data_IF_211332900664
#
_entry.id   IF_211332900664
#
_cell.length_a   1.000
_cell.length_b   1.000
_cell.length_c   1.000
_cell.angle_alpha   90.00
_cell.angle_beta   90.00
_cell.angle_gamma   90.00
#
_symmetry.space_group_name_H-M   'P 1'
#
loop_
_entity.id
_entity.type
_entity.pdbx_description
1 polymer ?
#
# COMPACT_ATOMS: atom_id res chain seq x y z
N UNK A 1 -4.98 -12.56 41.89
CA UNK A 1 -4.95 -10.91 42.42
C UNK A 1 -3.54 -10.83 41.92
N UNK A 2 -2.49 -11.10 42.65
CA UNK A 2 -1.39 -10.60 42.41
C UNK A 2 -0.54 -10.90 41.41
N UNK A 3 -0.89 -11.37 40.57
CA UNK A 3 -0.39 -11.89 38.84
C UNK A 3 -0.75 -10.48 37.93
N UNK A 4 -1.94 -10.36 38.19
CA UNK A 4 -2.84 -9.91 37.26
C UNK A 4 -3.15 -8.37 37.03
N UNK A 5 -2.22 -7.71 37.87
CA UNK A 5 -1.88 -6.25 38.11
C UNK A 5 -0.30 -6.34 37.00
N UNK A 6 0.36 -6.48 36.99
CA UNK A 6 1.95 -6.49 35.96
C UNK A 6 1.69 -6.97 34.65
N UNK A 7 0.30 -7.86 34.36
CA UNK A 7 -0.27 -8.45 33.06
C UNK A 7 -0.83 -7.67 32.34
N UNK A 8 -1.81 -6.72 33.30
CA UNK A 8 -2.53 -5.63 32.37
C UNK A 8 -1.62 -4.36 31.86
N UNK A 9 -0.44 -4.28 32.67
CA UNK A 9 0.13 -2.97 32.66
C UNK A 9 1.08 -3.47 31.07
N UNK A 10 1.73 -4.49 31.44
CA UNK A 10 2.44 -5.26 29.91
C UNK A 10 1.43 -4.87 28.49
N UNK A 11 -0.01 -5.75 29.02
CA UNK A 11 -0.67 -5.31 27.73
C UNK A 11 -1.48 -3.63 27.52
N UNK A 12 -1.23 -2.91 28.53
CA UNK A 12 -1.57 -1.17 28.42
C UNK A 12 0.10 -0.38 27.63
N UNK A 13 0.85 -1.08 28.25
CA UNK A 13 2.26 -0.61 27.45
C UNK A 13 2.52 -0.97 26.09
N UNK A 14 1.96 -2.27 25.57
CA UNK A 14 1.99 -2.31 24.57
C UNK A 14 0.81 -1.64 23.71
N UNK A 15 -0.50 -1.65 23.94
CA UNK A 15 -1.38 -0.97 23.05
C UNK A 15 -1.11 0.88 23.05
N UNK A 16 -0.09 1.65 23.96
CA UNK A 16 -0.10 2.56 24.06
C UNK A 16 1.41 2.70 22.73
N UNK A 17 2.65 1.17 22.88
CA UNK A 17 3.43 1.22 21.79
C UNK A 17 2.53 1.11 20.14
N UNK A 18 1.65 0.51 20.31
CA UNK A 18 0.85 0.41 18.76
C UNK A 18 -0.16 1.85 18.53
N UNK A 19 -0.47 2.34 19.74
CA UNK A 19 -0.72 3.82 19.10
C UNK A 19 -0.07 5.02 19.14
N UNK A 20 1.49 4.85 19.63
CA UNK A 20 2.79 5.75 19.30
C UNK A 20 2.99 5.35 17.61
N UNK A 21 2.93 4.01 17.44
CA UNK A 21 3.56 3.51 16.17
C UNK A 21 2.23 4.16 14.70
N UNK A 22 0.91 4.03 15.15
CA UNK A 22 -0.27 5.15 14.29
C UNK A 22 0.38 6.53 13.66
N UNK A 23 0.62 7.08 15.32
CA UNK A 23 0.52 8.55 15.00
C UNK A 23 1.99 8.97 13.92
N UNK A 24 2.32 7.94 13.87
CA UNK A 24 3.57 8.77 12.72
C UNK A 24 3.10 8.20 11.18
N UNK A 25 3.22 8.67 10.10
CA UNK A 25 2.83 8.16 9.06
C UNK A 25 3.25 7.17 8.36
N UNK A 26 3.07 6.29 7.80
CA UNK A 26 3.14 4.91 7.17
C UNK A 26 4.45 5.14 6.48
N UNK A 27 4.69 6.76 5.45
CA UNK A 27 5.95 7.11 4.66
C UNK A 27 7.03 7.10 5.40
N UNK A 28 6.54 7.94 6.61
CA UNK A 28 7.78 8.37 7.39
C UNK A 28 8.19 7.41 8.25
N UNK A 29 7.81 6.00 8.16
CA UNK A 29 7.92 5.10 9.01
C UNK A 29 9.46 4.41 8.42
N UNK A 30 9.95 3.63 9.55
CA UNK A 30 11.03 2.37 9.16
C UNK A 30 10.48 1.51 8.25
N UNK A 31 9.18 1.04 8.08
CA UNK A 31 8.68 0.09 7.79
C UNK A 31 8.17 0.54 6.11
N UNK A 32 8.23 1.57 6.00
CA UNK A 32 8.09 2.45 4.56
C UNK A 32 9.21 2.36 4.24
N UNK A 33 10.66 3.38 4.39
CA UNK A 33 11.64 3.15 3.66
C UNK A 33 12.17 1.76 3.75
N UNK A 34 11.85 0.77 4.25
CA UNK A 34 12.08 -0.90 4.70
C UNK A 34 11.58 -1.57 3.12
N UNK A 35 10.40 -1.08 2.88
CA UNK A 35 9.43 -1.50 1.66
C UNK A 35 10.10 -1.20 0.93
N UNK A 36 10.18 0.41 0.55
CA UNK A 36 11.24 0.70 -0.65
C UNK A 36 11.82 0.36 -0.96
N UNK A 37 12.87 -0.10 -0.48
CA UNK A 37 14.26 -0.78 -0.22
C UNK A 37 14.42 -1.98 -1.02
N UNK A 38 12.60 -2.70 -0.37
CA UNK A 38 13.25 -4.07 -1.05
C UNK A 38 11.78 -4.33 -2.55
N UNK A 39 12.27 -3.10 -3.00
CA UNK A 39 10.81 -2.47 -4.13
C UNK A 39 9.67 -3.31 -4.15
N UNK A 40 9.08 -2.89 -2.59
CA UNK A 40 7.54 -3.06 -2.46
C UNK A 40 6.78 -1.71 -2.85
N UNK A 41 5.90 -1.40 -3.93
CA UNK A 41 5.20 -0.62 -4.38
C UNK A 41 4.21 0.26 -3.02
N UNK A 42 4.42 1.33 -2.89
CA UNK A 42 3.70 2.12 -1.98
C UNK A 42 2.51 2.27 -1.28
N UNK A 43 1.56 1.54 -2.28
CA UNK A 43 0.14 1.71 -1.76
C UNK A 43 0.02 0.14 -1.23
N UNK A 44 0.83 -0.99 -1.63
CA UNK A 44 0.74 -2.29 -1.34
C UNK A 44 1.73 -2.70 -0.28
N UNK A 45 2.62 -1.96 0.50
CA UNK A 45 3.56 -2.26 1.05
C UNK A 45 2.30 -1.17 2.35
N UNK A 46 1.61 -0.24 2.06
CA UNK A 46 0.95 0.43 3.69
C UNK A 46 -0.30 -0.68 3.80
N UNK A 47 -0.92 -1.17 2.81
CA UNK A 47 -1.97 -1.81 2.92
C UNK A 47 -1.64 -3.23 3.72
N UNK A 48 -0.20 -4.08 3.64
CA UNK A 48 0.48 -4.72 3.94
C UNK A 48 0.54 -4.81 5.37
N UNK A 49 1.60 -3.49 5.92
CA UNK A 49 1.29 -2.82 6.85
C UNK A 49 0.72 -2.83 7.64
N UNK A 50 -0.63 -2.16 7.06
CA UNK A 50 -1.72 -1.91 7.85
C UNK A 50 -2.47 -3.51 8.33
N UNK A 51 -2.38 -4.31 7.32
CA UNK A 51 -2.63 -5.74 7.78
C UNK A 51 -1.78 -6.19 9.22
N UNK A 52 -0.47 -5.94 8.78
CA UNK A 52 0.08 -6.74 9.94
C UNK A 52 -0.01 -6.25 10.85
N UNK A 53 -0.29 -5.05 11.07
CA UNK A 53 -0.81 -4.25 12.74
C UNK A 53 -2.08 -4.10 13.20
N UNK A 54 -3.23 -4.79 12.12
CA UNK A 54 -4.80 -5.34 12.55
C UNK A 54 -4.32 -6.62 13.02
N UNK A 55 -3.36 -7.80 12.85
CA UNK A 55 -3.24 -9.17 13.59
C UNK A 55 -2.19 -8.96 14.83
N UNK A 56 -1.43 -8.05 15.02
CA UNK A 56 -0.79 -7.23 16.07
C UNK A 56 -2.17 -7.13 17.00
N UNK A 57 -2.84 -6.13 16.58
CA UNK A 57 -4.32 -5.55 17.42
C UNK A 57 -5.09 -6.98 18.19
N UNK A 58 -5.02 -7.92 17.21
CA UNK A 58 -6.11 -8.83 17.26
C UNK A 58 -5.24 -9.71 18.15
N UNK A 59 -4.28 -10.06 18.33
CA UNK A 59 -3.32 -10.83 18.99
C UNK A 59 -3.65 -10.52 20.38
N UNK A 60 -3.48 -8.82 20.67
CA UNK A 60 -2.87 -8.15 21.98
C UNK A 60 -4.62 -8.23 22.24
N UNK A 61 -5.70 -8.25 21.93
CA UNK A 61 -7.09 -8.54 21.90
C UNK A 61 -7.00 -10.19 22.71
N UNK A 62 -6.44 -10.89 22.24
CA UNK A 62 -6.87 -12.48 23.05
C UNK A 62 -6.14 -12.80 23.81
N UNK A 63 -4.72 -11.74 24.20
CA UNK A 63 -4.00 -12.27 24.89
C UNK A 63 -4.59 -11.35 26.36
N UNK A 64 -5.20 -10.39 26.49
CA UNK A 64 -6.08 -9.40 27.18
C UNK A 64 -7.15 -10.37 27.48
N UNK A 65 -7.82 -11.06 26.29
CA UNK A 65 -8.90 -11.76 27.11
C UNK A 65 -7.89 -13.32 27.94
N UNK A 66 -7.02 -14.17 27.44
CA UNK A 66 -6.54 -14.71 28.33
C UNK A 66 -6.22 -14.38 29.44
N UNK A 67 -5.29 -13.18 29.68
CA UNK A 67 -5.75 -12.78 31.08
C UNK A 67 -6.42 -12.31 32.37
N UNK A 68 -7.82 -11.48 31.31
CA UNK A 68 -8.81 -11.45 31.97
C UNK A 68 -10.00 -12.10 32.17
N UNK A 69 -10.05 -13.02 31.29
CA UNK A 69 -11.37 -13.87 30.76
C UNK A 69 -11.80 -13.47 30.00
N UNK A 70 -12.73 -14.18 29.63
CA UNK A 70 -13.88 -13.99 28.43
C UNK A 70 -15.18 -12.77 28.62
N UNK A 71 -15.34 -12.44 29.76
CA UNK A 71 -16.00 -11.46 30.26
C UNK A 71 -15.54 -10.17 30.24
N UNK A 72 -13.80 -9.63 30.24
CA UNK A 72 -12.91 -8.58 30.56
C UNK A 72 -13.79 -7.38 29.90
N UNK A 73 -14.25 -7.62 28.88
CA UNK A 73 -15.02 -6.33 28.26
C UNK A 73 -15.93 -5.09 29.32
N UNK A 74 -16.86 -6.10 30.17
CA UNK A 74 -17.81 -5.75 30.71
C UNK A 74 -17.56 -5.54 32.12
N UNK A 75 -15.70 -5.40 32.78
CA UNK A 75 -15.66 -4.53 33.66
C UNK A 75 -15.10 -3.03 33.39
N UNK A 76 -15.06 -2.06 34.43
CA UNK A 76 -14.86 -0.67 34.09
C UNK A 76 -13.28 -0.86 33.08
N UNK A 77 -12.13 -1.27 33.59
CA UNK A 77 -10.78 -1.18 33.33
C UNK A 77 -10.79 -2.29 31.50
N UNK A 78 -11.81 -3.01 31.39
CA UNK A 78 -11.90 -3.89 30.38
C UNK A 78 -12.46 -2.94 29.22
N UNK A 79 -13.26 -1.87 29.58
CA UNK A 79 -14.33 -1.41 28.79
C UNK A 79 -13.54 -0.17 28.06
N UNK A 80 -12.90 0.70 28.93
CA UNK A 80 -11.70 1.62 28.72
C UNK A 80 -10.79 0.66 27.76
N UNK A 81 -10.09 -0.39 27.39
CA UNK A 81 -9.35 -0.62 26.68
C UNK A 81 -9.74 -1.43 25.48
N UNK A 82 -11.36 -2.07 25.99
CA UNK A 82 -11.93 -2.32 24.06
C UNK A 82 -12.25 -0.61 23.63
N UNK A 83 -12.53 0.21 24.32
CA UNK A 83 -12.75 1.53 23.52
C UNK A 83 -11.16 1.72 22.97
N UNK A 84 -10.28 1.58 23.59
CA UNK A 84 -8.75 2.02 22.95
C UNK A 84 -8.63 0.86 21.40
N UNK A 85 -9.14 -0.41 21.72
CA UNK A 85 -8.79 -0.71 20.58
C UNK A 85 -9.58 -1.32 19.42
N UNK A 86 -11.20 -0.73 19.89
CA UNK A 86 -12.14 0.12 18.66
C UNK A 86 -11.78 0.98 18.25
N UNK A 87 -11.30 2.41 18.95
CA UNK A 87 -10.64 3.32 17.88
C UNK A 87 -9.11 3.31 17.22
N UNK A 88 -8.41 2.10 17.62
CA UNK A 88 -7.34 1.73 16.48
C UNK A 88 -7.72 1.25 15.15
N UNK A 89 -8.53 -0.14 15.93
CA UNK A 89 -9.26 -0.66 14.55
C UNK A 89 -10.06 0.64 13.58
N UNK A 90 -10.74 1.43 14.04
CA UNK A 90 -11.19 2.19 12.86
C UNK A 90 -10.18 2.88 12.41
N UNK A 91 -9.18 3.54 13.08
CA UNK A 91 -8.03 4.05 12.12
C UNK A 91 -7.97 3.51 11.24
N UNK A 92 -7.57 1.93 11.79
CA UNK A 92 -7.23 0.59 10.27
C UNK A 92 -7.79 0.22 9.17
N UNK A 93 -9.05 1.21 8.99
CA UNK A 93 -9.23 1.30 7.94
C UNK A 93 -9.64 1.91 6.80
N UNK A 94 -8.34 0.63 5.84
CA UNK A 94 -7.60 0.94 5.24
C UNK A 94 -8.44 0.58 4.01
N UNK A 95 -9.50 0.90 3.80
CA UNK A 95 -10.37 0.79 2.67
C UNK A 95 -10.49 2.27 2.08
N UNK A 96 -9.58 3.63 2.79
CA UNK A 96 -9.05 4.84 2.25
C UNK A 96 -7.92 4.21 1.44
N UNK A 97 -7.35 3.75 1.40
CA UNK A 97 -6.21 4.06 1.07
C UNK A 97 -5.77 3.58 -0.45
N UNK A 98 -7.14 2.22 -0.92
CA UNK A 98 -7.24 1.44 -1.39
C UNK A 98 -8.34 2.03 -2.59
N UNK A 99 -9.40 2.41 -1.93
CA UNK A 99 -9.99 3.48 -2.45
C UNK A 99 -9.55 4.82 -3.20
N UNK A 100 -8.80 5.53 -2.74
CA UNK A 100 -8.13 6.73 -3.37
C UNK A 100 -7.03 6.22 -4.09
N UNK A 101 -6.24 4.94 -4.03
CA UNK A 101 -5.94 4.60 -5.11
C UNK A 101 -6.41 3.70 -6.50
N UNK A 102 -7.81 3.35 -6.26
CA UNK A 102 -8.62 3.27 -7.21
C UNK A 102 -9.13 4.14 -8.00
N UNK A 103 -9.69 5.69 -7.20
CA UNK A 103 -10.34 6.73 -8.31
C UNK A 103 -8.56 7.06 -8.81
N UNK A 104 -7.57 7.76 -8.34
CA UNK A 104 -6.58 7.29 -8.98
C UNK A 104 -6.35 6.56 -10.20
N UNK A 105 -6.65 5.89 -10.80
CA UNK A 105 -6.20 4.42 -11.44
C UNK A 105 -7.51 4.86 -12.77
N UNK A 106 -8.64 4.78 -11.89
CA UNK A 106 -9.52 5.08 -12.71
C UNK A 106 -9.70 6.23 -13.75
N UNK A 107 -9.12 7.33 -12.69
CA UNK A 107 -9.43 8.30 -13.78
C UNK A 107 -7.94 8.15 -14.71
N UNK A 108 -6.98 7.63 -14.59
CA UNK A 108 -5.81 7.78 -15.82
C UNK A 108 -6.48 6.99 -17.14
N UNK A 109 -7.13 5.11 -16.48
CA UNK A 109 -8.12 4.81 -17.41
C UNK A 109 -8.37 5.41 -18.38
N UNK A 110 -9.31 6.44 -17.74
CA UNK A 110 -10.35 7.20 -18.30
C UNK A 110 -9.43 8.11 -19.62
N UNK A 111 -8.38 9.00 -18.86
CA UNK A 111 -7.33 9.68 -19.62
C UNK A 111 -6.99 9.00 -20.56
N UNK A 112 -6.54 7.59 -20.42
CA UNK A 112 -5.83 6.73 -21.34
C UNK A 112 -6.93 6.25 -22.60
N UNK A 113 -7.76 6.40 -22.50
CA UNK A 113 -9.28 6.02 -23.33
C UNK A 113 -9.02 7.52 -24.85
N UNK A 114 -8.82 8.82 -24.08
CA UNK A 114 -8.73 9.97 -24.75
C UNK A 114 -7.89 10.02 -26.30
N UNK A 115 -8.53 10.03 -27.06
CA UNK A 115 -7.94 10.07 -28.85
C UNK A 115 -6.55 10.81 -28.62
N UNK A 116 -6.12 11.51 -28.02
CA UNK A 116 -5.39 12.35 -27.92
C UNK A 116 -3.88 11.37 -27.89
N UNK A 117 -4.64 10.95 -26.47
CA UNK A 117 -3.44 10.38 -25.37
C UNK A 117 -3.56 8.80 -26.50
N UNK A 118 -4.21 7.89 -26.82
CA UNK A 118 -4.07 6.95 -27.63
C UNK A 118 -3.36 7.07 -29.02
N UNK A 119 -3.13 8.40 -29.07
CA UNK A 119 -2.51 8.26 -30.77
C UNK A 119 -0.82 8.42 -30.58
N UNK A 120 -0.87 9.23 -29.01
CA UNK A 120 0.49 8.92 -28.92
C UNK A 120 1.32 7.60 -28.27
N UNK A 121 0.33 6.87 -27.65
CA UNK A 121 0.71 6.01 -27.67
C UNK A 121 1.16 4.61 -28.21
N UNK A 122 0.29 4.55 -29.65
CA UNK A 122 0.84 4.02 -31.28
C UNK A 122 2.51 4.14 -31.75
N UNK A 123 3.20 5.36 -30.70
CA UNK A 123 4.70 5.66 -31.17
C UNK A 123 5.34 5.15 -30.67
N UNK A 124 6.50 3.82 -30.72
CA UNK A 124 7.32 3.46 -29.46
C UNK A 124 8.23 4.74 -29.31
N UNK A 125 8.73 6.03 -29.57
CA UNK A 125 9.66 6.33 -29.47
C UNK A 125 9.21 8.01 -29.48
N UNK A 126 9.63 9.14 -28.27
CA UNK A 126 9.39 9.97 -28.58
C UNK A 126 10.52 11.05 -28.73
N UNK A 127 10.45 12.21 -29.34
CA UNK A 127 11.64 13.34 -28.96
C UNK A 127 11.33 13.90 -28.01
N UNK A 128 12.35 13.84 -27.58
CA UNK A 128 12.47 14.68 -25.68
C UNK A 128 13.54 16.01 -26.45
N UNK A 129 13.23 16.89 -25.78
CA UNK A 129 14.45 18.26 -25.53
C UNK A 129 14.79 18.67 -24.16
N UNK A 130 16.27 18.30 -24.33
CA UNK A 130 17.14 18.51 -22.68
C UNK A 130 16.95 20.27 -22.72
N UNK A 131 17.02 20.34 -21.79
CA UNK A 131 17.61 22.09 -21.03
C UNK A 131 18.10 22.68 -21.89
N UNK A 132 19.00 21.89 -22.22
CA UNK A 132 20.26 22.28 -23.33
C UNK A 132 19.45 22.74 -24.90
N UNK A 133 18.44 22.19 -25.34
CA UNK A 133 17.84 22.21 -26.54
C UNK A 133 18.56 21.75 -27.37
N UNK A 134 18.92 20.12 -26.61
CA UNK A 134 19.22 19.47 -27.83
C UNK A 134 18.22 18.16 -27.72
N UNK A 135 17.71 17.48 -28.84
CA UNK A 135 16.82 16.46 -28.89
C UNK A 135 17.54 15.41 -28.77
N UNK A 136 16.49 14.72 -28.28
CA UNK A 136 17.36 13.09 -28.07
C UNK A 136 15.92 11.88 -27.99
N UNK A 137 16.36 10.81 -28.43
CA UNK A 137 15.38 9.91 -28.76
C UNK A 137 14.95 9.28 -27.35
N UNK A 138 13.84 9.19 -26.78
CA UNK A 138 13.28 8.20 -25.97
C UNK A 138 12.22 7.14 -25.93
N UNK A 139 12.42 6.51 -25.15
CA UNK A 139 11.05 5.04 -25.26
C UNK A 139 9.99 5.83 -24.93
N UNK A 140 8.70 5.93 -25.47
CA UNK A 140 7.07 6.18 -24.59
C UNK A 140 7.07 4.84 -24.15
N UNK A 141 7.71 4.81 -22.36
CA UNK A 141 7.06 4.27 -21.67
C UNK A 141 6.74 4.91 -20.65
N UNK A 142 5.16 4.60 -20.17
CA UNK A 142 4.78 5.05 -18.90
C UNK A 142 5.69 4.51 -17.69
N UNK A 143 6.52 4.83 -16.76
CA UNK A 143 6.81 4.64 -15.79
C UNK A 143 5.86 4.18 -14.40
N UNK A 144 5.07 5.26 -14.30
CA UNK A 144 3.73 4.91 -14.01
C UNK A 144 3.04 3.41 -13.88
N UNK A 145 2.87 3.06 -15.06
CA UNK A 145 2.61 1.50 -15.75
C UNK A 145 3.51 0.52 -14.92
N UNK A 146 4.46 0.38 -14.74
CA UNK A 146 5.14 0.01 -13.72
C UNK A 146 4.75 -0.26 -12.54
N UNK A 147 4.98 0.62 -11.76
CA UNK A 147 3.80 0.96 -10.15
C UNK A 147 2.93 -0.29 -10.47
N UNK A 148 2.28 0.37 -11.29
CA UNK A 148 0.75 -0.65 -11.98
C UNK A 148 1.08 -2.13 -11.43
N UNK A 149 1.81 -2.70 -12.49
CA UNK A 149 1.65 -4.33 -12.48
C UNK A 149 2.04 -4.27 -11.25
N UNK A 150 3.21 -3.89 -10.88
CA UNK A 150 3.72 -4.21 -9.06
C UNK A 150 2.84 -4.10 -8.41
N UNK A 151 2.05 -2.90 -8.30
CA UNK A 151 0.78 -2.94 -7.16
C UNK A 151 -0.35 -4.02 -7.64
N UNK A 152 -0.60 -4.09 -8.68
CA UNK A 152 -2.07 -5.46 -9.02
C UNK A 152 -1.56 -6.53 -8.55
N UNK A 153 -0.39 -7.11 -8.86
CA UNK A 153 0.44 -8.48 -8.57
C UNK A 153 0.73 -8.17 -7.03
N UNK A 154 0.94 -7.77 -5.99
CA UNK A 154 0.82 -7.87 -4.86
C UNK A 154 -0.35 -7.28 -3.83
N UNK A 155 -0.85 -6.57 -4.45
CA UNK A 155 -3.02 -6.49 -4.21
C UNK A 155 -3.41 -8.01 -4.31
N UNK A 156 -3.46 -8.40 -5.65
CA UNK A 156 -4.07 -9.86 -5.37
C UNK A 156 -3.58 -10.65 -4.56
N UNK A 157 -2.29 -10.61 -3.95
CA UNK A 157 -2.08 -11.53 -3.06
C UNK A 157 -2.14 -11.11 -1.48
N UNK A 158 -2.31 -9.82 -1.28
CA UNK A 158 -2.77 -9.17 -0.23
C UNK A 158 -4.28 -9.27 0.52
N UNK A 159 -5.07 -8.44 -0.50
CA UNK A 159 -6.32 -8.29 -0.52
C UNK A 159 -7.40 -9.57 -0.61
N UNK A 160 -7.71 -10.15 0.01
CA UNK A 160 -9.00 -10.95 0.20
C UNK A 160 -10.12 -10.41 -0.37
N UNK A 161 -10.78 -9.52 0.54
CA UNK A 161 -11.76 -8.86 0.02
C UNK A 161 -11.83 -7.63 -0.81
N UNK A 162 -10.58 -7.10 -1.00
CA UNK A 162 -10.83 -6.18 -2.11
C UNK A 162 -11.01 -6.28 -3.33
N UNK A 163 -11.52 -6.21 -4.79
CA UNK A 163 -11.56 -6.87 -6.09
C UNK A 163 -10.94 -5.57 -6.47
N UNK A 164 -9.90 -6.06 -7.53
CA UNK A 164 -9.57 -5.10 -8.07
C UNK A 164 -10.40 -5.37 -9.52
N UNK A 165 -11.07 -4.01 -10.35
CA UNK A 165 -11.38 -3.93 -12.09
C UNK A 165 -10.68 -4.11 -12.59
N UNK A 166 -11.32 -5.48 -13.54
CA UNK A 166 -10.81 -6.14 -14.74
C UNK A 166 -10.04 -4.68 -15.75
N UNK A 167 -10.73 -3.30 -15.95
CA UNK A 167 -10.17 -2.48 -16.87
C UNK A 167 -8.59 -2.21 -16.01
N UNK A 168 -8.25 -2.63 -14.92
CA UNK A 168 -7.17 -1.79 -14.29
C UNK A 168 -6.32 -3.23 -14.01
N UNK A 169 -6.76 -4.17 -14.49
CA UNK A 169 -5.91 -5.56 -14.11
C UNK A 169 -5.62 -5.95 -15.91
N UNK A 170 -6.24 -5.57 -17.01
CA UNK A 170 -6.17 -5.49 -18.09
C UNK A 170 -4.32 -4.27 -19.14
N UNK A 171 -4.75 -3.39 -18.60
CA UNK A 171 -4.06 -2.36 -18.14
C UNK A 171 -2.31 -2.74 -17.20
N UNK A 172 -2.37 -3.49 -16.57
CA UNK A 172 -1.42 -4.00 -15.80
C UNK A 172 -0.81 -4.63 -16.32
N UNK A 173 -1.28 -6.63 -17.46
CA UNK A 173 -1.12 -6.90 -17.89
C UNK A 173 -0.23 -6.38 -19.20
N UNK A 174 -1.09 -5.32 -20.32
CA UNK A 174 -0.49 -5.08 -21.28
C UNK A 174 1.15 -3.97 -21.02
N UNK A 175 0.70 -3.84 -19.87
CA UNK A 175 2.58 -2.82 -19.69
C UNK A 175 3.47 -3.75 -19.11
N UNK A 176 2.67 -5.00 -17.93
CA UNK A 176 3.89 -5.96 -17.74
C UNK A 176 4.68 -6.74 -19.00
N UNK A 177 3.50 -7.03 -20.27
CA UNK A 177 3.98 -7.52 -21.23
C UNK A 177 5.09 -6.21 -21.91
N UNK A 178 4.97 -5.34 -22.22
CA UNK A 178 5.83 -4.14 -22.91
C UNK A 178 6.94 -3.84 -22.27
N UNK A 179 6.92 -3.90 -20.46
CA UNK A 179 8.14 -3.63 -20.17
C UNK A 179 9.70 -3.92 -20.49
N UNK A 180 9.76 -5.83 -20.33
CA UNK A 180 10.97 -6.25 -20.78
C UNK A 180 11.35 -5.36 -22.22
N UNK A 181 10.65 -5.41 -23.01
CA UNK A 181 10.96 -4.60 -24.73
C UNK A 181 11.32 -3.19 -24.63
N UNK A 182 10.68 -2.09 -23.55
CA UNK A 182 10.83 -1.07 -23.26
C UNK A 182 12.06 -0.38 -22.58
N UNK A 183 12.47 -1.78 -21.60
CA UNK A 183 13.59 -1.48 -21.09
C UNK A 183 14.67 -1.60 -21.63
N UNK A 184 14.91 -2.70 -22.59
CA UNK A 184 15.76 -2.98 -23.26
C UNK A 184 16.05 -2.44 -24.86
N UNK A 185 15.02 -1.31 -25.08
CA UNK A 185 15.31 -0.40 -26.54
C UNK A 185 15.78 1.03 -25.03
N UNK A 186 15.14 1.14 -24.13
CA UNK A 186 16.03 2.25 -23.56
C UNK A 186 17.53 2.07 -23.17
N UNK A 187 17.69 0.52 -22.68
CA UNK A 187 19.17 0.81 -22.34
C UNK A 187 20.16 0.87 -23.51
N UNK A 188 19.69 0.14 -25.42
CA UNK A 188 20.13 0.71 -26.21
C UNK A 188 20.61 2.12 -26.46
N UNK A 189 19.37 2.67 -26.21
CA UNK A 189 19.39 4.39 -26.47
C UNK A 189 20.66 4.80 -25.53
N UNK A 190 20.95 4.82 -24.31
CA UNK A 190 21.60 5.20 -23.51
C UNK A 190 23.15 4.55 -23.62
N UNK A 191 23.40 3.80 -24.75
CA UNK A 191 24.67 3.04 -24.73
C UNK A 191 24.76 4.01 -25.99
N UNK A 192 24.19 4.47 -26.87
CA UNK A 192 24.76 4.87 -28.54
C UNK A 192 24.58 6.58 -27.90
#
# INVERSE_FOLDING_TARGET
AEYQAPLLESVREAVQALQEKFTRPYVASGAGRAASARDLPAVASELLWARQVQGQLDALMGRTEDVLGAYWKLEPAGKELARKFNHIADLLGNRRVFKDWLSSWRERVNADLEPARQAREKHIFLISRNRHGERRLEVNFDKSKVELFKEVRNLRQISTDQRIPPSIETMALAAQKRYPVAMALQATLETY
#
